data_IF_218915229533
#
_entry.id   IF_218915229533
#
_cell.length_a   1.000
_cell.length_b   1.000
_cell.length_c   1.000
_cell.angle_alpha   90.00
_cell.angle_beta   90.00
_cell.angle_gamma   90.00
#
_symmetry.space_group_name_H-M   'P 1'
#
loop_
_entity.id
_entity.type
_entity.pdbx_description
1 polymer ?
#
# COMPACT_ATOMS: atom_id res chain seq x y z
N UNK A 1 2.73 23.56 15.12
CA UNK A 1 3.49 23.03 16.17
C UNK A 1 3.74 21.68 15.79
N UNK A 2 4.86 21.09 15.03
CA UNK A 2 5.83 19.91 14.87
C UNK A 2 4.87 19.00 16.03
N UNK A 3 4.15 17.91 16.26
CA UNK A 3 4.52 16.60 17.18
C UNK A 3 5.84 16.60 17.89
N UNK A 4 6.10 16.69 18.83
CA UNK A 4 7.55 16.30 19.64
C UNK A 4 7.76 14.98 18.79
N UNK A 5 8.66 15.10 18.56
CA UNK A 5 9.31 13.17 18.33
C UNK A 5 9.35 12.72 19.33
N UNK A 6 8.85 11.16 19.73
CA UNK A 6 9.59 10.50 20.50
C UNK A 6 10.40 9.59 20.01
N UNK A 7 11.41 9.76 20.57
CA UNK A 7 13.13 8.96 20.13
C UNK A 7 12.89 7.60 21.07
N UNK A 8 12.22 6.35 20.35
CA UNK A 8 12.31 4.80 21.04
C UNK A 8 13.79 4.09 19.84
N UNK A 9 14.65 4.79 20.15
CA UNK A 9 15.28 4.00 19.40
C UNK A 9 16.29 4.92 18.02
N UNK A 10 16.93 3.77 17.25
CA UNK A 10 17.85 4.38 16.00
C UNK A 10 17.04 5.09 15.12
N UNK A 11 16.03 5.38 14.99
CA UNK A 11 14.45 5.83 13.49
C UNK A 11 13.87 6.27 14.54
N UNK A 12 13.07 6.99 13.21
CA UNK A 12 11.71 7.45 14.13
C UNK A 12 10.84 7.45 13.53
N UNK A 13 10.26 7.10 14.37
CA UNK A 13 8.66 6.51 14.05
C UNK A 13 7.83 7.49 13.94
N UNK A 14 6.70 7.21 13.10
CA UNK A 14 5.71 8.10 12.74
C UNK A 14 4.05 8.02 13.99
N UNK A 15 3.88 8.97 13.59
CA UNK A 15 2.55 8.71 14.83
C UNK A 15 1.58 8.20 14.55
N UNK A 16 1.16 7.51 13.12
CA UNK A 16 0.52 6.24 13.02
C UNK A 16 1.18 5.11 13.94
N UNK A 17 2.46 5.31 13.36
CA UNK A 17 3.39 3.88 14.21
C UNK A 17 3.77 4.11 15.67
N UNK A 18 3.31 5.24 16.62
CA UNK A 18 3.66 5.42 17.68
C UNK A 18 1.80 5.22 18.24
N UNK A 19 0.84 5.37 17.43
CA UNK A 19 -0.13 4.88 17.70
C UNK A 19 -0.72 3.92 18.04
N UNK A 20 -0.20 2.87 16.83
CA UNK A 20 -0.31 1.73 16.74
C UNK A 20 0.86 0.95 18.06
N UNK A 21 1.29 1.25 18.38
CA UNK A 21 2.27 0.28 18.90
C UNK A 21 3.17 -0.65 18.35
N UNK A 22 3.50 0.10 17.46
CA UNK A 22 4.76 -0.88 16.66
C UNK A 22 5.95 -1.39 17.05
N UNK A 23 6.22 -2.39 17.34
CA UNK A 23 7.99 -2.72 17.90
C UNK A 23 8.53 -3.92 17.01
N UNK A 24 7.96 -3.91 15.53
CA UNK A 24 8.55 -4.81 14.74
C UNK A 24 8.49 -4.14 13.36
N UNK A 25 9.42 -3.77 12.83
CA UNK A 25 9.68 -3.35 11.64
C UNK A 25 10.56 -3.98 10.62
N UNK A 26 10.30 -3.60 9.54
CA UNK A 26 10.94 -4.35 7.81
C UNK A 26 11.38 -2.96 7.17
N UNK A 27 12.66 -3.58 7.03
CA UNK A 27 13.13 -2.30 6.12
C UNK A 27 13.76 -2.92 4.77
N UNK A 28 13.84 -1.84 3.96
CA UNK A 28 13.76 -2.29 2.50
C UNK A 28 15.45 -1.62 2.52
N UNK A 29 16.23 -2.49 2.13
CA UNK A 29 17.78 -1.68 1.56
C UNK A 29 17.62 -1.04 0.25
N UNK A 30 18.38 0.17 0.23
CA UNK A 30 18.27 1.44 -0.93
C UNK A 30 20.05 2.00 -1.15
N UNK A 31 20.79 0.84 -1.58
CA UNK A 31 21.94 1.37 -1.76
C UNK A 31 22.55 1.29 -0.19
N UNK A 32 23.41 2.17 0.38
CA UNK A 32 24.22 2.04 1.73
C UNK A 32 23.34 2.38 3.18
N UNK A 33 21.45 2.63 2.24
CA UNK A 33 20.75 3.22 3.27
C UNK A 33 19.42 1.98 3.43
N UNK A 34 18.96 2.01 4.49
CA UNK A 34 17.43 1.86 4.15
C UNK A 34 16.20 1.85 4.48
N UNK A 35 15.29 1.88 4.35
CA UNK A 35 13.64 2.68 4.04
C UNK A 35 12.84 1.16 4.92
N UNK A 36 12.40 2.05 5.95
CA UNK A 36 10.53 1.60 6.55
C UNK A 36 9.70 1.33 5.57
N UNK A 37 9.61 0.18 5.23
CA UNK A 37 8.40 -0.67 4.67
C UNK A 37 6.89 -1.10 4.98
N UNK A 38 7.35 -2.05 6.24
CA UNK A 38 6.22 -2.29 6.87
C UNK A 38 6.86 -2.65 8.10
N UNK A 39 5.66 -2.19 9.25
CA UNK A 39 5.59 -1.99 10.68
C UNK A 39 4.60 -2.45 11.24
N UNK A 40 4.76 -3.19 12.58
CA UNK A 40 3.74 -3.78 13.86
C UNK A 40 3.90 -4.56 14.78
N UNK A 41 2.82 -4.72 15.80
CA UNK A 41 2.82 -4.72 16.70
C UNK A 41 2.62 -6.50 17.01
N UNK A 42 3.84 -6.94 17.47
CA UNK A 42 4.06 -8.72 17.87
C UNK A 42 3.02 -9.07 18.73
N UNK A 43 2.38 -8.20 20.18
CA UNK A 43 1.53 -8.23 21.12
C UNK A 43 0.12 -8.38 20.59
N UNK A 44 -0.24 -8.50 18.99
CA UNK A 44 -1.83 -7.43 18.52
C UNK A 44 -1.40 -8.54 17.73
N UNK A 45 -0.63 -8.79 16.43
CA UNK A 45 -0.38 -9.53 15.21
C UNK A 45 0.80 -10.02 15.33
N UNK A 46 0.71 -11.39 15.89
CA UNK A 46 1.50 -12.36 15.55
C UNK A 46 1.42 -13.01 14.28
N UNK A 47 2.73 -12.60 13.77
CA UNK A 47 3.28 -13.28 12.33
C UNK A 47 4.25 -14.18 12.15
N UNK A 48 4.34 -15.18 11.77
CA UNK A 48 5.96 -15.67 11.50
C UNK A 48 6.41 -15.31 10.40
N UNK A 49 8.03 -15.38 10.25
CA UNK A 49 8.16 -15.19 9.15
C UNK A 49 7.85 -15.76 7.75
N UNK A 50 7.36 -16.76 7.63
CA UNK A 50 6.72 -17.28 6.47
C UNK A 50 5.24 -16.21 5.94
N UNK A 51 4.32 -15.92 7.16
CA UNK A 51 3.08 -14.94 7.02
C UNK A 51 3.65 -13.31 6.76
N UNK A 52 5.24 -13.10 7.53
CA UNK A 52 5.78 -11.43 6.87
C UNK A 52 5.96 -11.50 5.51
N UNK A 53 6.84 -12.25 4.99
CA UNK A 53 7.02 -13.03 3.58
C UNK A 53 5.97 -12.72 2.71
N UNK A 54 5.06 -13.51 2.60
CA UNK A 54 3.52 -13.64 1.89
C UNK A 54 2.68 -12.38 1.88
N UNK A 55 2.87 -11.75 3.69
CA UNK A 55 2.18 -10.10 3.06
C UNK A 55 2.84 -9.33 2.34
N UNK A 56 4.30 -9.20 2.36
CA UNK A 56 5.39 -8.51 1.72
C UNK A 56 4.93 -8.67 0.19
N UNK A 57 4.63 -9.87 -0.23
CA UNK A 57 4.38 -10.10 -1.63
C UNK A 57 3.00 -9.77 -1.92
N UNK A 58 2.10 -9.94 -0.83
CA UNK A 58 0.66 -9.24 -1.54
C UNK A 58 0.58 -8.01 -1.35
N UNK A 59 1.14 -7.17 -0.63
CA UNK A 59 1.96 -5.45 -1.19
C UNK A 59 2.61 -5.17 -1.97
N UNK A 60 3.75 -5.97 -2.70
CA UNK A 60 4.21 -5.80 -3.51
C UNK A 60 4.26 -6.73 -4.99
N UNK A 61 3.02 -6.70 -5.63
CA UNK A 61 3.09 -7.86 -6.44
C UNK A 61 4.27 -7.83 -7.76
N UNK A 62 4.40 -6.49 -7.83
CA UNK A 62 5.05 -5.97 -9.28
C UNK A 62 6.71 -6.48 -9.35
N UNK A 63 7.20 -6.31 -7.55
CA UNK A 63 8.30 -6.76 -7.57
C UNK A 63 8.89 -8.30 -8.02
N UNK A 64 7.79 -9.21 -7.68
CA UNK A 64 7.69 -10.74 -7.79
C UNK A 64 7.46 -11.18 -8.62
N UNK A 65 6.84 -10.38 -10.11
CA UNK A 65 6.38 -10.59 -11.25
C UNK A 65 7.74 -10.71 -12.03
N UNK A 66 8.94 -10.22 -11.55
CA UNK A 66 10.13 -10.32 -12.79
C UNK A 66 10.87 -10.95 -12.68
N UNK A 67 10.49 -11.89 -11.15
CA UNK A 67 11.79 -13.45 -11.04
C UNK A 67 11.14 -13.45 -9.47
N UNK A 68 10.79 -14.38 -9.90
CA UNK A 68 10.14 -15.64 -9.17
C UNK A 68 11.41 -16.49 -8.15
N UNK A 69 11.82 -16.93 -9.11
CA UNK A 69 12.66 -18.24 -8.89
C UNK A 69 14.22 -17.93 -8.72
N UNK A 70 14.18 -16.51 -9.01
CA UNK A 70 15.92 -15.74 -9.03
C UNK A 70 16.28 -15.20 -8.01
N UNK A 71 15.27 -14.39 -7.26
CA UNK A 71 15.32 -13.61 -6.31
C UNK A 71 14.54 -14.01 -5.08
N UNK A 72 15.06 -14.98 -4.33
CA UNK A 72 14.54 -15.06 -2.96
C UNK A 72 14.96 -14.26 -1.86
N UNK A 73 13.71 -13.42 -1.08
CA UNK A 73 13.78 -12.90 -0.37
C UNK A 73 14.13 -13.39 1.10
N UNK A 74 14.98 -12.99 1.78
CA UNK A 74 15.28 -13.16 2.83
C UNK A 74 15.36 -12.38 4.15
N UNK A 75 14.63 -12.25 5.22
CA UNK A 75 14.99 -11.52 6.50
C UNK A 75 16.21 -11.23 7.19
N UNK A 76 16.39 -10.75 7.62
CA UNK A 76 17.91 -10.86 8.77
C UNK A 76 17.58 -9.48 9.59
N UNK A 77 17.82 -10.19 10.71
CA UNK A 77 17.67 -8.93 12.11
C UNK A 77 19.03 -8.23 11.36
N UNK A 78 18.82 -6.27 11.86
CA UNK A 78 19.88 -5.37 11.28
C UNK A 78 20.07 -4.72 12.17
N UNK A 79 20.48 -3.91 13.00
CA UNK A 79 21.30 -2.95 13.15
C UNK A 79 21.41 -1.89 12.56
N UNK A 80 20.39 -0.73 12.94
CA UNK A 80 20.23 0.56 12.40
C UNK A 80 21.52 1.63 13.21
N UNK A 81 21.82 2.67 12.02
CA UNK A 81 22.95 3.56 12.23
C UNK A 81 21.94 5.34 11.80
N UNK A 82 21.95 5.96 12.67
CA UNK A 82 20.96 6.66 12.17
C UNK A 82 22.30 7.73 11.38
N UNK A 83 22.02 8.17 10.38
CA UNK A 83 22.84 8.94 8.92
C UNK A 83 21.91 10.62 9.28
N UNK A 84 23.03 11.33 8.23
CA UNK A 84 22.73 12.84 8.66
C UNK A 84 21.34 12.68 7.33
N UNK A 85 21.82 12.21 6.46
CA UNK A 85 19.87 11.73 5.46
C UNK A 85 19.05 11.66 6.12
N UNK A 86 17.48 12.77 6.44
CA UNK A 86 16.69 12.54 6.77
C UNK A 86 16.07 11.44 6.69
N UNK A 87 15.22 10.39 7.45
CA UNK A 87 14.61 9.21 7.40
C UNK A 87 15.41 8.31 6.39
N UNK A 88 16.56 8.33 6.46
CA UNK A 88 17.48 7.19 6.24
C UNK A 88 18.61 6.54 7.07
N UNK A 89 18.51 5.08 7.33
CA UNK A 89 19.19 4.82 8.39
C UNK A 89 20.42 4.56 7.69
N UNK A 90 21.77 3.83 7.78
CA UNK A 90 22.97 3.06 7.80
C UNK A 90 22.55 1.84 8.39
N UNK A 91 23.34 0.54 8.22
CA UNK A 91 22.54 -0.41 8.23
C UNK A 91 23.15 -1.53 8.31
N UNK A 92 23.81 -2.82 9.41
CA UNK A 92 24.51 -3.79 9.43
C UNK A 92 24.01 -4.82 9.24
N UNK A 93 23.80 -5.74 8.66
CA UNK A 93 23.47 -7.15 8.79
C UNK A 93 24.52 -8.04 9.70
N UNK A 94 23.80 -8.46 11.23
CA UNK A 94 24.71 -8.47 11.96
C UNK A 94 24.56 -10.80 11.86
N UNK A 95 23.74 -11.09 11.51
CA UNK A 95 22.58 -11.99 11.87
C UNK A 95 22.68 -13.00 10.32
N UNK A 96 22.56 -14.37 10.79
CA UNK A 96 22.09 -15.28 9.79
C UNK A 96 20.69 -15.50 9.25
N UNK A 97 20.81 -15.93 7.78
CA UNK A 97 19.14 -15.42 7.00
C UNK A 97 18.17 -16.19 7.93
N UNK A 98 17.13 -15.92 8.37
CA UNK A 98 16.14 -16.24 9.01
C UNK A 98 15.35 -16.85 8.44
N UNK A 99 14.95 -18.15 8.62
CA UNK A 99 14.81 -19.13 7.81
C UNK A 99 13.03 -18.91 7.75
N UNK A 100 13.09 -18.90 6.64
CA UNK A 100 11.49 -18.74 5.89
C UNK A 100 10.54 -20.14 7.04
N UNK A 101 9.78 -20.13 8.16
CA UNK A 101 9.28 -20.98 8.95
C UNK A 101 8.11 -20.25 9.71
N UNK A 102 7.15 -21.58 10.14
CA UNK A 102 6.18 -21.32 10.90
C UNK A 102 6.94 -20.06 12.81
N UNK A 103 7.94 -20.13 12.59
CA UNK A 103 8.37 -19.58 13.91
C UNK A 103 7.70 -18.13 13.60
N UNK A 104 6.97 -17.62 15.22
CA UNK A 104 6.61 -16.04 15.73
C UNK A 104 8.16 -15.56 15.35
N UNK A 105 7.77 -14.36 14.62
CA UNK A 105 9.05 -13.02 14.51
C UNK A 105 9.27 -12.79 15.63
N UNK A 106 9.83 -12.41 16.34
CA UNK A 106 10.13 -11.68 17.45
C UNK A 106 10.11 -10.21 16.94
N UNK A 107 10.04 -8.74 18.27
CA UNK A 107 10.25 -7.72 18.26
C UNK A 107 11.38 -7.08 17.48
N UNK A 108 11.72 -6.21 16.91
CA UNK A 108 12.55 -5.92 16.90
C UNK A 108 13.08 -5.06 15.20
N UNK A 109 14.11 -4.56 14.76
CA UNK A 109 14.33 -4.42 13.10
C UNK A 109 15.01 -5.33 12.83
N UNK A 110 13.97 -5.62 11.04
CA UNK A 110 14.88 -6.72 9.98
C UNK A 110 14.50 -5.99 8.70
N UNK A 111 15.76 -6.48 7.91
CA UNK A 111 15.94 -6.03 6.87
C UNK A 111 15.37 -7.00 5.83
N UNK A 112 14.66 -6.69 4.81
CA UNK A 112 13.98 -7.52 3.50
C UNK A 112 15.84 -7.35 2.54
N UNK A 113 15.74 -7.99 2.50
CA UNK A 113 17.43 -8.66 1.73
C UNK A 113 17.47 -9.37 0.86
N UNK A 114 17.98 -8.78 -0.62
CA UNK A 114 17.89 -9.79 -1.92
C UNK A 114 19.26 -11.42 -1.71
N UNK A 115 18.97 -12.23 -2.35
CA UNK A 115 20.41 -13.24 -2.23
C UNK A 115 20.99 -12.98 -3.07
N UNK A 116 22.19 -12.03 -2.81
CA UNK A 116 23.39 -11.62 -4.36
C UNK A 116 24.11 -13.12 -3.62
N UNK A 117 24.37 -13.49 -4.60
CA UNK A 117 25.40 -14.76 -4.76
C UNK A 117 26.88 -14.04 -4.59
N UNK A 118 26.56 -13.07 -5.79
CA UNK A 118 28.01 -11.48 -6.30
C UNK A 118 27.88 -10.49 -5.22
N UNK A 119 28.76 -9.57 -4.51
CA UNK A 119 29.19 -8.99 -4.13
C UNK A 119 28.92 -7.62 -4.88
N UNK A 120 29.50 -8.15 -6.57
CA UNK A 120 28.83 -7.09 -7.70
C UNK A 120 27.46 -6.35 -8.07
N UNK A 121 26.94 -7.89 -8.23
CA UNK A 121 25.27 -7.37 -8.35
C UNK A 121 24.43 -6.72 -7.49
N UNK A 122 25.02 -6.60 -6.15
CA UNK A 122 24.29 -5.55 -5.24
C UNK A 122 24.49 -4.30 -5.29
N UNK A 123 25.49 -4.14 -6.32
CA UNK A 123 25.38 -2.48 -6.45
C UNK A 123 24.60 -2.29 -7.74
N UNK A 124 24.81 -3.18 -8.71
CA UNK A 124 23.89 -2.61 -10.30
C UNK A 124 22.41 -2.79 -10.14
N UNK A 125 21.72 -3.70 -9.25
CA UNK A 125 20.44 -3.49 -8.88
C UNK A 125 20.54 -3.09 -7.39
N UNK A 126 21.24 -2.20 -6.68
CA UNK A 126 21.14 -1.39 -5.69
C UNK A 126 20.09 -0.16 -5.70
N UNK A 127 19.58 -0.03 -7.41
CA UNK A 127 18.14 1.34 -7.57
C UNK A 127 17.27 0.29 -7.75
N UNK A 128 16.14 -0.56 -7.23
CA UNK A 128 14.95 -1.09 -7.92
C UNK A 128 14.15 0.19 -7.61
N UNK A 129 14.04 0.75 -8.74
CA UNK A 129 13.41 1.60 -9.69
C UNK A 129 11.88 1.51 -8.59
N UNK A 130 11.71 2.87 -8.20
CA UNK A 130 11.02 2.39 -6.08
C UNK A 130 9.63 1.99 -6.78
N UNK A 131 8.97 1.13 -6.35
CA UNK A 131 7.73 0.33 -6.60
C UNK A 131 6.98 1.27 -5.28
N UNK A 132 8.00 1.79 -4.37
CA UNK A 132 7.45 2.62 -3.36
C UNK A 132 7.26 4.41 -3.51
N UNK A 133 7.15 4.73 -4.78
CA UNK A 133 6.52 6.02 -5.04
C UNK A 133 5.34 5.52 -4.09
N UNK A 134 5.25 6.45 -2.77
CA UNK A 134 4.78 6.97 -1.94
C UNK A 134 3.31 7.26 -2.69
N UNK A 135 2.46 6.84 -3.69
CA UNK A 135 1.40 7.37 -3.92
C UNK A 135 0.44 7.63 -3.00
N UNK A 136 -0.38 8.88 -2.77
CA UNK A 136 -0.42 9.63 -2.18
C UNK A 136 -2.20 8.89 -1.65
N UNK A 137 -1.99 7.62 -1.58
CA UNK A 137 -2.68 6.46 -1.18
C UNK A 137 -2.62 6.75 0.25
N UNK A 138 -3.67 7.25 1.06
CA UNK A 138 -3.55 7.51 1.93
C UNK A 138 -3.78 6.15 3.02
N UNK A 139 -3.02 5.37 3.75
CA UNK A 139 -2.85 4.12 4.45
C UNK A 139 -4.26 4.44 5.66
N UNK A 140 -5.25 4.90 5.24
CA UNK A 140 -6.75 4.95 6.26
C UNK A 140 -7.50 3.89 5.94
N UNK A 141 -8.40 4.01 6.74
CA UNK A 141 -9.26 3.12 6.58
C UNK A 141 -10.59 3.48 5.98
N UNK A 142 -11.42 2.36 5.81
CA UNK A 142 -13.00 2.55 4.75
C UNK A 142 -13.52 4.07 5.75
N UNK A 143 -13.63 4.28 6.89
CA UNK A 143 -14.31 5.13 7.69
C UNK A 143 -13.02 6.29 7.86
N UNK A 144 -12.31 6.33 8.19
CA UNK A 144 -11.30 7.62 7.50
C UNK A 144 -11.90 8.06 5.53
N UNK A 145 -11.67 7.55 5.26
CA UNK A 145 -11.90 7.22 3.79
C UNK A 145 -12.93 8.19 3.54
N UNK A 146 -14.35 7.61 4.45
CA UNK A 146 -15.54 8.40 4.33
C UNK A 146 -15.52 9.88 4.33
N UNK A 147 -14.62 10.29 5.23
CA UNK A 147 -14.84 11.58 5.98
C UNK A 147 -14.15 12.36 5.68
N UNK A 148 -12.62 11.97 4.70
CA UNK A 148 -12.10 13.01 3.64
C UNK A 148 -12.70 12.96 2.14
N UNK A 149 -13.56 11.97 1.85
CA UNK A 149 -14.80 12.10 0.93
C UNK A 149 -15.59 13.67 0.66
N UNK A 150 -15.40 14.42 -0.36
CA UNK A 150 -16.36 15.74 -0.63
C UNK A 150 -17.50 15.41 -1.20
N UNK A 151 -17.86 14.34 -1.52
CA UNK A 151 -18.73 13.78 -2.35
C UNK A 151 -20.33 14.14 -1.29
N UNK A 152 -20.80 14.53 -2.21
CA UNK A 152 -22.86 14.78 -1.47
C UNK A 152 -22.95 13.97 -0.76
N UNK A 153 -24.38 13.46 -0.62
CA UNK A 153 -25.22 12.47 -0.35
C UNK A 153 -25.53 11.85 -1.62
N UNK A 154 -25.87 12.18 -2.58
CA UNK A 154 -26.58 12.31 -3.83
C UNK A 154 -25.20 11.49 -4.54
N UNK A 155 -24.14 11.99 -4.34
CA UNK A 155 -23.28 11.83 -5.20
C UNK A 155 -22.75 10.20 -4.48
N UNK A 156 -22.58 9.98 -3.03
CA UNK A 156 -22.52 8.64 -2.02
C UNK A 156 -23.89 7.49 -2.44
N UNK A 157 -24.92 7.51 -2.84
CA UNK A 157 -26.06 7.10 -3.09
C UNK A 157 -25.54 6.00 -4.22
N UNK A 158 -24.99 6.22 -5.33
CA UNK A 158 -24.88 4.88 -6.26
C UNK A 158 -24.11 3.95 -5.54
N UNK A 159 -23.13 4.27 -4.22
CA UNK A 159 -22.42 3.14 -3.90
C UNK A 159 -23.22 2.35 -2.57
N UNK A 160 -24.64 3.15 -2.20
CA UNK A 160 -25.20 2.55 -1.01
C UNK A 160 -25.56 1.21 -1.75
N UNK A 161 -25.76 0.66 -0.54
CA UNK A 161 -26.09 -0.73 -0.53
C UNK A 161 -27.94 -1.31 -1.73
N UNK A 162 -27.84 -2.00 -2.32
CA UNK A 162 -29.27 -0.99 -2.96
C UNK A 162 -30.64 -2.04 -2.40
N UNK A 163 -31.86 -1.81 -2.18
CA UNK A 163 -32.59 -2.59 -1.40
C UNK A 163 -32.63 -4.01 -1.21
N UNK A 164 -32.55 -3.99 -2.38
CA UNK A 164 -33.07 -5.76 -3.42
C UNK A 164 -31.68 -6.44 -2.61
N UNK A 165 -30.56 -5.92 -2.61
CA UNK A 165 -29.13 -6.92 -2.11
C UNK A 165 -29.19 -6.65 -0.93
N UNK A 166 -29.62 -5.76 -0.30
CA UNK A 166 -29.56 -5.40 1.40
C UNK A 166 -30.65 -7.16 1.94
N UNK A 167 -31.85 -7.15 1.25
CA UNK A 167 -32.84 -7.97 1.86
C UNK A 167 -32.06 -9.27 1.19
N UNK A 168 -31.51 -9.74 0.33
CA UNK A 168 -30.84 -10.88 -0.35
C UNK A 168 -29.90 -11.08 0.88
N UNK A 169 -28.87 -10.28 1.14
CA UNK A 169 -27.84 -10.57 2.08
C UNK A 169 -28.12 -10.57 3.53
N UNK A 170 -29.93 -10.21 3.70
CA UNK A 170 -30.25 -9.77 5.44
C UNK A 170 -30.96 -11.36 5.54
N UNK A 171 -31.69 -12.02 4.04
CA UNK A 171 -32.01 -13.87 4.94
C UNK A 171 -30.86 -14.61 4.98
N UNK A 172 -29.75 -14.35 4.94
CA UNK A 172 -28.52 -15.44 5.40
C UNK A 172 -28.45 -15.77 6.98
N UNK A 173 -29.40 -14.69 7.39
CA UNK A 173 -29.85 -15.10 9.24
C UNK A 173 -28.68 -15.36 10.19
N UNK A 174 -27.41 -15.25 9.63
CA UNK A 174 -26.30 -15.82 10.34
C UNK A 174 -25.23 -14.62 10.30
N UNK A 175 -24.54 -14.08 11.38
CA UNK A 175 -23.06 -13.47 11.75
C UNK A 175 -21.77 -13.92 10.22
N UNK A 176 -21.66 -13.72 9.91
CA UNK A 176 -20.25 -14.00 8.74
C UNK A 176 -19.08 -14.81 9.72
N UNK A 177 -18.99 -13.74 10.80
CA UNK A 177 -17.55 -14.04 11.52
C UNK A 177 -17.84 -15.09 12.82
N UNK A 178 -19.31 -14.48 13.37
CA UNK A 178 -19.60 -15.26 14.83
C UNK A 178 -20.62 -16.76 14.29
N UNK A 179 -21.10 -17.04 13.27
CA UNK A 179 -22.17 -17.48 12.95
C UNK A 179 -23.29 -17.74 13.92
N UNK A 180 -23.26 -16.34 14.80
CA UNK A 180 -24.65 -16.27 16.06
C UNK A 180 -25.86 -15.94 15.04
N UNK A 181 -27.33 -16.31 15.38
CA UNK A 181 -27.69 -15.90 14.38
C UNK A 181 -28.91 -14.72 14.59
N UNK A 182 -29.55 -14.24 13.89
CA UNK A 182 -30.31 -12.90 14.31
C UNK A 182 -31.57 -12.91 15.50
N UNK A 183 -31.35 -13.81 16.08
CA UNK A 183 -32.12 -14.41 16.95
C UNK A 183 -31.52 -14.06 18.26
N UNK A 184 -30.27 -14.10 18.08
CA UNK A 184 -28.96 -14.10 19.52
C UNK A 184 -28.13 -12.54 19.06
N UNK A 185 -28.42 -12.16 18.33
CA UNK A 185 -27.88 -10.84 17.79
C UNK A 185 -28.31 -9.64 17.13
N UNK A 186 -27.96 -8.63 17.13
CA UNK A 186 -28.57 -7.35 16.30
C UNK A 186 -27.42 -7.75 15.07
N UNK A 187 -27.65 -7.88 13.36
CA UNK A 187 -27.24 -8.23 12.84
C UNK A 187 -27.28 -7.10 11.46
N UNK A 188 -26.19 -6.75 10.91
CA UNK A 188 -26.65 -5.93 9.91
C UNK A 188 -25.47 -6.11 8.60
N UNK A 189 -26.13 -5.89 7.42
CA UNK A 189 -25.14 -6.06 6.08
C UNK A 189 -23.75 -4.83 6.19
N UNK A 190 -22.72 -5.43 5.64
CA UNK A 190 -21.58 -4.74 5.27
C UNK A 190 -20.72 -4.97 3.91
N UNK A 191 -20.43 -4.22 3.50
CA UNK A 191 -19.13 -4.29 2.40
C UNK A 191 -17.98 -4.88 3.00
N UNK A 192 -17.02 -5.99 1.65
CA UNK A 192 -16.50 -6.26 2.05
C UNK A 192 -15.06 -5.21 1.81
N UNK A 193 -15.70 -5.01 0.11
CA UNK A 193 -14.92 -3.69 -0.24
C UNK A 193 -16.04 -2.67 -0.74
N UNK A 194 -15.97 -1.83 0.30
CA UNK A 194 -17.05 -0.82 -0.65
C UNK A 194 -16.94 0.14 -1.55
N UNK A 195 -17.88 -0.34 -2.49
CA UNK A 195 -17.57 0.20 -3.98
C UNK A 195 -17.20 1.33 -4.45
N UNK A 196 -17.45 2.43 -3.31
CA UNK A 196 -16.79 4.01 -3.53
C UNK A 196 -15.26 3.80 -4.22
N UNK A 197 -14.85 2.52 -3.13
CA UNK A 197 -13.39 2.99 -2.64
C UNK A 197 -12.43 1.90 -3.73
N UNK A 198 -13.25 1.25 -4.50
CA UNK A 198 -12.68 -0.02 -5.36
C UNK A 198 -11.36 0.17 -6.38
N UNK A 199 -11.30 1.87 -6.62
CA UNK A 199 -10.38 2.58 -7.29
C UNK A 199 -9.22 2.84 -6.45
N UNK A 200 -8.89 2.51 -4.90
CA UNK A 200 -8.29 2.84 -4.43
C UNK A 200 -7.68 1.19 -3.91
N UNK A 201 -8.88 0.47 -3.82
CA UNK A 201 -8.03 -0.88 -3.58
C UNK A 201 -7.81 -1.52 -4.14
N UNK A 202 -8.24 -1.92 -5.86
CA UNK A 202 -7.31 -2.43 -6.67
C UNK A 202 -6.90 -1.85 -7.92
N UNK A 203 -5.63 -2.37 -7.66
CA UNK A 203 -4.41 -1.68 -9.07
C UNK A 203 -4.95 -2.31 -10.63
N UNK A 204 -6.07 -3.04 -10.95
CA UNK A 204 -6.35 -3.55 -11.99
C UNK A 204 -6.87 -2.82 -13.04
N UNK A 205 -7.48 -2.00 -12.49
CA UNK A 205 -8.69 -1.15 -13.59
C UNK A 205 -9.75 -1.82 -14.09
N UNK A 206 -9.67 -3.05 -13.28
CA UNK A 206 -11.17 -3.34 -13.72
C UNK A 206 -12.59 -3.40 -12.96
N UNK A 207 -13.19 -2.64 -13.95
CA UNK A 207 -14.41 -1.96 -13.61
C UNK A 207 -15.40 -3.33 -13.70
N UNK A 208 -14.78 -4.30 -12.65
CA UNK A 208 -15.93 -5.68 -11.88
C UNK A 208 -17.12 -4.85 -10.87
N UNK A 209 -18.40 -5.80 -11.39
CA UNK A 209 -19.33 -4.96 -10.33
C UNK A 209 -19.15 -5.32 -8.97
N UNK A 210 -18.79 -4.10 -7.97
CA UNK A 210 -18.52 -4.72 -6.90
C UNK A 210 -19.76 -4.10 -5.69
N UNK A 211 -21.13 -3.94 -6.96
CA UNK A 211 -22.22 -4.58 -6.56
C UNK A 211 -22.93 -5.34 -6.29
N UNK A 212 -22.10 -6.47 -5.91
CA UNK A 212 -22.68 -8.33 -5.50
C UNK A 212 -22.79 -8.87 -4.50
N UNK A 213 -23.89 -9.82 -4.03
CA UNK A 213 -24.20 -10.32 -2.76
C UNK A 213 -22.44 -11.05 -2.75
N UNK A 214 -21.67 -11.20 -3.13
CA UNK A 214 -20.10 -12.06 -2.76
C UNK A 214 -19.72 -10.86 -1.81
N UNK A 215 -19.53 -9.40 -2.66
CA UNK A 215 -19.15 -8.57 -1.89
C UNK A 215 -19.44 -7.82 -0.42
N UNK A 216 -20.81 -8.75 -0.16
CA UNK A 216 -21.69 -8.34 1.11
C UNK A 216 -21.37 -9.42 2.08
N UNK A 217 -21.19 -9.09 3.20
CA UNK A 217 -21.18 -9.85 4.54
C UNK A 217 -22.40 -9.74 5.56
N UNK A 218 -23.14 -10.49 6.21
CA UNK A 218 -23.62 -9.56 7.40
C UNK A 218 -22.92 -10.25 8.56
N UNK A 219 -23.00 -8.97 9.60
CA UNK A 219 -21.65 -8.56 10.30
C UNK A 219 -23.00 -8.34 11.69
N UNK A 220 -22.59 -8.61 12.95
CA UNK A 220 -22.75 -7.99 14.50
C UNK A 220 -22.68 -6.61 14.66
N UNK A 221 -23.88 -6.06 14.85
CA UNK A 221 -23.46 -4.34 14.78
C UNK A 221 -22.31 -4.11 15.56
N UNK A 222 -21.75 -4.73 16.67
CA UNK A 222 -20.65 -3.91 17.37
C UNK A 222 -19.64 -4.19 16.86
N UNK A 223 -19.66 -5.36 15.71
CA UNK A 223 -18.19 -5.99 15.13
C UNK A 223 -18.00 -4.75 14.24
N UNK A 224 -19.02 -4.40 13.22
CA UNK A 224 -19.87 -3.39 12.42
C UNK A 224 -18.29 -2.65 12.22
N UNK A 225 -18.35 -1.76 13.14
CA UNK A 225 -17.59 -0.65 13.06
C UNK A 225 -15.89 -1.07 12.50
N UNK A 226 -15.47 -2.18 13.77
CA UNK A 226 -14.13 -2.31 13.60
C UNK A 226 -13.67 -3.17 12.61
N UNK A 227 -14.73 -3.94 11.47
CA UNK A 227 -14.60 -4.12 10.34
C UNK A 227 -14.21 -2.87 9.36
N UNK A 228 -15.20 -1.86 9.28
CA UNK A 228 -14.97 -1.13 8.49
C UNK A 228 -13.65 0.40 8.63
N UNK A 229 -13.59 -0.01 10.13
CA UNK A 229 -12.21 0.74 10.39
C UNK A 229 -10.64 -0.21 10.44
N UNK A 230 -10.72 -1.31 9.70
CA UNK A 230 -9.85 -2.28 9.41
C UNK A 230 -9.56 -2.79 10.25
N UNK A 231 -9.67 -3.17 11.52
CA UNK A 231 -8.88 -3.30 12.54
C UNK A 231 -8.48 -5.07 12.62
N UNK A 232 -9.24 -5.63 11.82
CA UNK A 232 -8.54 -6.88 11.57
C UNK A 232 -9.30 -7.46 10.15
N UNK A 233 -9.06 -8.49 9.60
CA UNK A 233 -9.06 -8.77 8.04
C UNK A 233 -9.30 -10.47 8.29
N UNK A 234 -10.26 -11.12 6.66
CA UNK A 234 -9.86 -12.46 7.36
C UNK A 234 -8.77 -12.56 5.99
N UNK A 235 -7.33 -13.72 6.41
CA UNK A 235 -6.36 -14.36 5.34
C UNK A 235 -6.85 -15.38 4.79
N UNK A 236 -7.35 -15.66 3.80
CA UNK A 236 -8.06 -16.57 3.11
C UNK A 236 -7.05 -17.58 2.42
N UNK A 237 -5.31 -17.10 2.11
CA UNK A 237 -4.30 -17.96 2.10
C UNK A 237 -3.63 -18.80 3.77
N UNK A 238 -3.64 -18.35 4.57
CA UNK A 238 -4.14 -18.90 5.67
C UNK A 238 -5.19 -19.42 6.74
N UNK A 239 -5.68 -20.42 6.06
CA UNK A 239 -7.25 -21.27 6.01
C UNK A 239 -7.92 -20.59 7.05
N UNK A 240 -8.24 -18.78 6.20
CA UNK A 240 -9.24 -18.13 6.62
C UNK A 240 -9.29 -17.72 8.12
N UNK A 241 -7.54 -17.72 8.56
CA UNK A 241 -7.04 -17.39 9.83
C UNK A 241 -7.69 -15.37 9.71
N UNK A 242 -8.32 -14.94 11.01
CA UNK A 242 -8.71 -13.96 11.17
C UNK A 242 -7.40 -12.50 12.14
N UNK A 243 -6.85 -12.28 10.97
CA UNK A 243 -5.52 -11.31 11.55
C UNK A 243 -6.08 -9.93 12.02
N UNK A 244 -5.45 -9.57 13.37
CA UNK A 244 -5.62 -8.66 14.29
C UNK A 244 -4.60 -7.58 13.72
N UNK A 245 -5.32 -6.07 13.20
CA UNK A 245 -4.00 -5.17 13.51
C UNK A 245 -3.86 -4.64 14.49
N UNK A 246 -4.85 -4.28 15.60
CA UNK A 246 -5.23 -3.57 16.54
C UNK A 246 -5.32 -4.29 18.00
N UNK A 247 -5.13 -3.86 19.20
CA UNK A 247 -5.87 -3.84 20.30
C UNK A 247 -7.30 -4.12 20.29
N UNK A 248 -8.31 -4.77 19.89
CA UNK A 248 -9.57 -4.85 19.87
C UNK A 248 -9.99 -4.42 21.53
N UNK A 249 -11.40 -3.70 21.59
CA UNK A 249 -12.54 -3.84 23.03
C UNK A 249 -12.26 -5.35 23.61
N UNK A 250 -12.20 -6.02 24.78
CA UNK A 250 -12.29 -7.30 25.11
C UNK A 250 -13.83 -8.44 25.21
N UNK A 251 -14.68 -7.31 24.85
CA UNK A 251 -15.95 -7.66 24.33
C UNK A 251 -15.84 -8.11 23.04
N UNK A 252 -15.11 -6.89 22.63
CA UNK A 252 -15.38 -7.28 20.67
C UNK A 252 -14.67 -8.44 20.25
N UNK A 253 -13.47 -8.36 21.19
CA UNK A 253 -12.23 -9.54 20.69
C UNK A 253 -12.70 -10.97 21.43
N UNK A 254 -13.38 -10.75 22.21
CA UNK A 254 -14.40 -12.31 22.54
C UNK A 254 -15.06 -12.97 21.34
N UNK A 255 -15.42 -12.14 20.71
CA UNK A 255 -16.82 -12.74 19.40
C UNK A 255 -16.04 -12.92 18.89
N UNK A 256 -14.70 -12.35 18.24
CA UNK A 256 -14.08 -12.61 16.99
C UNK A 256 -13.48 -13.93 17.03
N UNK A 257 -13.76 -14.82 16.10
CA UNK A 257 -13.31 -16.10 16.23
C UNK A 257 -11.22 -16.02 16.02
N UNK A 258 -10.50 -16.99 16.05
CA UNK A 258 -9.28 -17.16 15.54
C UNK A 258 -9.41 -17.36 14.15
N UNK A 259 -9.95 -17.87 13.50
CA UNK A 259 -10.23 -18.43 11.98
C UNK A 259 -12.14 -18.87 11.93
N UNK A 260 -12.37 -18.29 10.56
CA UNK A 260 -13.73 -18.27 10.31
C UNK A 260 -14.19 -19.97 10.19
N UNK A 261 -14.98 -20.10 10.89
CA UNK A 261 -15.19 -21.98 11.54
C UNK A 261 -16.00 -22.56 10.21
N UNK A 262 -16.76 -21.42 9.25
CA UNK A 262 -17.62 -22.14 8.43
C UNK A 262 -16.58 -21.70 6.96
N UNK A 263 -15.97 -22.39 6.15
CA UNK A 263 -15.86 -22.13 4.79
C UNK A 263 -16.31 -21.34 4.12
N UNK A 264 -15.54 -19.99 4.13
CA UNK A 264 -16.63 -19.14 2.96
C UNK A 264 -16.79 -19.65 2.01
N UNK A 265 -18.06 -19.04 1.37
CA UNK A 265 -18.23 -19.32 -0.65
C UNK A 265 -16.90 -19.16 -1.48
N UNK A 266 -16.28 -19.70 -1.81
CA UNK A 266 -15.28 -19.72 -2.70
C UNK A 266 -15.37 -18.32 -3.70
N UNK A 267 -16.59 -17.84 -4.27
CA UNK A 267 -17.00 -16.83 -4.45
C UNK A 267 -16.57 -15.13 -3.98
N UNK A 268 -16.02 -15.65 -2.38
CA UNK A 268 -16.38 -14.22 -2.14
C UNK A 268 -14.65 -14.28 -1.48
N UNK A 269 -13.91 -15.21 -1.79
CA UNK A 269 -12.69 -15.27 -2.13
C UNK A 269 -11.82 -13.70 -2.38
N UNK A 270 -11.87 -13.55 -3.59
CA UNK A 270 -11.56 -12.66 -4.04
C UNK A 270 -11.73 -11.03 -3.71
N UNK A 271 -12.91 -10.43 -3.26
CA UNK A 271 -13.16 -9.99 -2.06
C UNK A 271 -12.28 -9.53 -0.99
N UNK A 272 -12.22 -10.79 -0.25
CA UNK A 272 -11.96 -10.93 1.01
C UNK A 272 -10.02 -10.88 0.76
N UNK A 273 -9.73 -11.49 0.06
CA UNK A 273 -8.03 -11.37 -0.43
C UNK A 273 -7.69 -9.83 -1.04
N UNK A 274 -8.77 -8.58 -1.45
CA UNK A 274 -8.37 -7.73 -1.71
C UNK A 274 -8.95 -6.67 -0.38
N UNK A 275 -9.60 -6.93 0.48
CA UNK A 275 -9.52 -6.52 1.75
C UNK A 275 -8.70 -6.86 2.23
N UNK A 276 -8.52 -7.74 2.58
CA UNK A 276 -6.93 -8.26 3.37
C UNK A 276 -5.74 -7.75 2.91
N UNK A 277 -5.36 -7.34 1.81
CA UNK A 277 -4.39 -6.76 0.87
C UNK A 277 -4.45 -5.30 1.73
N UNK A 278 -5.81 -4.29 1.77
CA UNK A 278 -6.12 -3.43 1.53
C UNK A 278 -5.50 -2.80 3.57
N UNK A 279 -6.63 -4.04 4.48
CA UNK A 279 -6.03 -3.81 6.20
C UNK A 279 -4.35 -4.11 5.84
N UNK A 280 -3.42 -4.83 5.36
CA UNK A 280 -2.11 -4.52 5.32
C UNK A 280 -1.63 -3.00 4.63
N UNK A 281 -2.25 -2.57 4.25
CA UNK A 281 -1.46 -1.36 3.43
C UNK A 281 -2.11 -0.56 4.75
N UNK A 282 -3.38 -0.06 5.29
CA UNK A 282 -3.70 0.72 6.27
C UNK A 282 -3.11 0.13 7.31
N UNK A 283 -2.64 -1.12 8.05
CA UNK A 283 -2.11 -1.03 9.12
C UNK A 283 -0.74 -1.78 8.92
N UNK A 284 -0.32 -1.78 8.51
CA UNK A 284 1.58 -2.80 8.66
C UNK A 284 2.37 -1.83 7.39
N UNK A 285 1.80 -1.27 6.74
CA UNK A 285 2.74 -0.51 5.42
C UNK A 285 3.11 0.73 6.26
N UNK A 286 4.58 1.26 5.86
CA UNK A 286 5.27 2.20 6.57
C UNK A 286 5.73 2.20 7.49
N UNK A 287 6.08 2.86 8.34
CA UNK A 287 6.15 3.31 9.97
C UNK A 287 7.23 4.25 10.47
N UNK A 288 8.20 4.96 9.41
CA UNK A 288 9.05 6.09 9.92
C UNK A 288 7.98 7.47 9.89
N UNK A 289 8.59 8.50 9.94
CA UNK A 289 7.91 9.63 9.93
C UNK A 289 8.15 10.22 8.42
N UNK A 290 7.99 9.70 7.58
CA UNK A 290 8.25 10.23 5.84
C UNK A 290 6.74 10.09 5.48
N UNK A 291 5.96 9.40 6.28
CA UNK A 291 4.17 9.30 6.33
C UNK A 291 3.97 11.25 6.39
N UNK A 292 4.98 11.50 7.65
CA UNK A 292 4.21 13.12 7.78
C UNK A 292 4.94 14.34 7.03
N UNK A 293 5.85 13.69 6.05
CA UNK A 293 6.74 15.05 5.35
C UNK A 293 6.25 14.90 4.00
N UNK A 294 5.97 15.90 3.25
CA UNK A 294 5.69 16.41 2.04
C UNK A 294 7.04 15.57 0.65
N UNK A 295 6.99 14.76 -0.19
CA UNK A 295 8.43 14.47 -0.98
C UNK A 295 9.04 15.96 -1.23
N UNK A 296 8.19 17.25 -1.35
CA UNK A 296 8.98 18.64 -1.73
C UNK A 296 9.45 18.94 -0.62
N UNK A 297 8.98 18.70 0.84
CA UNK A 297 9.71 18.93 1.87
C UNK A 297 10.97 18.34 2.38
N UNK A 298 11.00 16.80 2.22
CA UNK A 298 12.11 16.08 2.52
C UNK A 298 13.36 16.70 1.37
N UNK A 299 12.83 17.08 -0.04
CA UNK A 299 13.71 17.21 -1.04
C UNK A 299 14.61 18.14 -0.63
N UNK A 300 13.82 19.16 0.02
CA UNK A 300 14.48 20.54 0.34
C UNK A 300 14.98 20.09 1.48
N UNK A 301 14.62 19.56 2.36
CA UNK A 301 15.43 19.41 3.58
C UNK A 301 17.17 18.69 3.12
N UNK A 302 16.91 17.93 2.07
CA UNK A 302 17.90 16.79 1.69
C UNK A 302 19.04 18.16 0.80
N UNK A 303 18.21 18.73 0.33
CA UNK A 303 19.17 20.15 -0.29
C UNK A 303 20.04 21.42 0.39
N UNK A 304 19.11 21.34 1.54
CA UNK A 304 19.99 22.32 2.94
C UNK A 304 20.91 21.68 3.78
N UNK A 305 20.93 20.24 3.44
CA UNK A 305 21.98 19.38 4.09
C UNK A 305 23.15 19.31 3.18
N UNK A 306 23.24 19.73 2.16
CA UNK A 306 24.25 19.87 1.28
C UNK A 306 24.43 18.50 0.76
N UNK A 307 23.85 17.65 0.64
CA UNK A 307 23.45 16.38 -0.39
C UNK A 307 23.24 16.56 -1.45
N UNK A 308 22.64 17.37 -2.30
CA UNK A 308 22.10 17.63 -3.47
C UNK A 308 23.64 18.54 -3.93
N UNK A 309 24.41 18.07 -4.66
CA UNK A 309 25.26 18.97 -5.54
C UNK A 309 24.43 19.89 -6.41
N UNK A 310 24.71 21.28 -5.61
CA UNK A 310 24.16 22.75 -7.00
C UNK A 310 24.45 22.42 -8.20
N UNK A 311 24.94 21.60 -8.98
CA UNK A 311 25.67 21.42 -10.00
C UNK A 311 24.66 20.45 -11.21
N UNK A 312 23.62 19.54 -10.28
CA UNK A 312 22.47 19.45 -11.04
C UNK A 312 21.24 19.56 -11.55
N UNK A 313 20.68 20.89 -10.99
CA UNK A 313 19.64 21.68 -11.59
C UNK A 313 20.14 22.42 -12.89
N UNK A 314 20.89 22.02 -14.07
CA UNK A 314 20.82 21.88 -14.81
C UNK A 314 19.70 22.18 -15.81
N UNK A 315 19.29 23.41 -16.04
CA UNK A 315 18.20 23.90 -16.78
C UNK A 315 17.62 23.27 -18.02
N UNK A 316 17.84 22.04 -18.51
CA UNK A 316 17.79 21.76 -19.62
C UNK A 316 16.56 22.33 -20.73
N UNK A 317 15.62 23.08 -20.64
CA UNK A 317 15.24 23.67 -21.00
C UNK A 317 16.00 24.17 -22.26
N UNK A 318 16.15 23.26 -23.04
CA UNK A 318 16.96 23.70 -24.54
C UNK A 318 16.07 24.00 -25.47
N UNK A 319 15.77 25.37 -25.32
CA UNK A 319 14.53 25.80 -26.64
C UNK A 319 14.83 25.44 -28.21
N UNK A 320 14.13 23.80 -28.51
CA UNK A 320 13.76 23.40 -29.84
C UNK A 320 12.72 24.35 -30.24
N UNK A 321 12.58 25.57 -30.39
CA UNK A 321 12.02 26.35 -31.47
C UNK A 321 12.15 26.13 -32.41
N UNK A 322 11.69 24.75 -33.25
CA UNK A 322 11.91 24.46 -34.28
C UNK A 322 10.48 24.92 -35.00
N UNK A 323 10.43 26.38 -35.63
CA UNK A 323 9.03 26.48 -36.54
C UNK A 323 9.08 26.09 -37.65
N UNK A 324 8.06 24.85 -37.20
CA UNK A 324 7.65 24.28 -38.98
C UNK A 324 6.26 25.09 -39.49
N UNK A 325 6.43 26.17 -40.29
CA UNK A 325 4.89 27.02 -40.43
C UNK A 325 4.78 25.88 -41.93
N UNK A 326 3.28 26.62 -42.22
CA UNK A 326 2.78 26.25 -43.23
C UNK A 326 2.67 24.56 -44.11
N UNK A 327 0.94 24.56 -44.15
CA UNK A 327 0.16 24.74 -45.39
C UNK A 327 -1.48 24.23 -45.08
N UNK A 328 -1.98 25.60 -45.15
CA UNK A 328 -2.91 25.53 -46.90
C UNK A 328 -4.22 24.25 -46.93
N UNK A 329 -5.40 25.19 -47.03
CA UNK A 329 -6.58 24.48 -47.28
C UNK A 329 -7.39 23.30 -47.04
N UNK A 330 -8.53 23.42 -46.84
CA UNK A 330 -10.03 23.65 -47.68
C UNK A 330 -10.96 23.73 -47.35
N UNK A 331 -11.99 24.87 -47.22
CA UNK A 331 -13.10 25.13 -47.37
C UNK A 331 -14.41 24.33 -47.66
N UNK A 332 -15.26 24.09 -46.46
CA UNK A 332 -16.81 23.97 -47.09
C UNK A 332 -17.96 24.50 -46.49
N UNK A 333 -18.18 25.47 -47.40
CA UNK A 333 -19.45 26.12 -47.54
C UNK A 333 -20.55 25.82 -46.47
N UNK A 334 -20.86 26.76 -45.85
CA UNK A 334 -22.72 26.76 -45.34
C UNK A 334 -24.03 26.91 -46.38
N UNK A 335 -24.75 25.54 -45.52
CA UNK A 335 -25.84 25.70 -46.17
C UNK A 335 -26.93 25.56 -45.38
N UNK A 336 -27.97 26.93 -45.05
CA UNK A 336 -29.15 27.20 -44.58
C UNK A 336 -30.40 26.32 -45.33
N UNK A 337 -30.72 25.39 -44.06
CA UNK A 337 -32.36 25.34 -44.56
C UNK A 337 -32.80 24.38 -43.15
N UNK A 338 -33.93 25.67 -42.73
CA UNK A 338 -35.14 24.90 -41.78
C UNK A 338 -36.64 24.95 -43.09
N UNK A 339 -37.60 24.71 -42.99
CA UNK A 339 -38.36 23.52 -42.03
C UNK A 339 -39.07 22.55 -42.18
N UNK A 340 -39.47 21.41 -41.69
CA UNK A 340 -40.90 20.61 -41.58
C UNK A 340 -41.19 20.57 -40.20
N UNK A 341 -42.17 19.82 -39.86
CA UNK A 341 -42.66 19.65 -39.17
C UNK A 341 -42.68 17.68 -38.86
N UNK A 342 -43.24 17.06 -37.60
CA UNK A 342 -43.82 15.96 -37.80
C UNK A 342 -43.50 14.74 -36.59
N UNK A 343 -44.22 14.70 -35.46
CA UNK A 343 -44.46 13.49 -35.24
C UNK A 343 -43.19 12.86 -33.99
N UNK A 344 -43.63 12.58 -33.02
CA UNK A 344 -43.52 11.40 -32.19
C UNK A 344 -42.29 10.40 -31.99
N UNK A 345 -41.52 9.80 -31.74
CA UNK A 345 -41.49 9.15 -30.66
C UNK A 345 -40.43 8.64 -29.62
N UNK A 346 -40.97 8.28 -28.35
CA UNK A 346 -40.01 8.36 -27.25
C UNK A 346 -38.87 7.02 -27.67
N UNK A 347 -37.65 7.50 -28.02
CA UNK A 347 -36.75 6.61 -27.60
C UNK A 347 -35.87 7.15 -26.76
N UNK A 348 -35.70 6.32 -25.41
CA UNK A 348 -34.66 6.37 -24.28
C UNK A 348 -33.45 6.25 -25.04
N UNK A 349 -32.37 6.64 -25.73
CA UNK A 349 -31.19 6.57 -25.78
C UNK A 349 -29.90 6.78 -24.85
N UNK A 350 -29.41 6.04 -23.97
CA UNK A 350 -28.31 6.17 -23.14
C UNK A 350 -27.08 7.07 -23.61
N UNK A 351 -26.84 7.48 -23.86
CA UNK A 351 -25.83 8.38 -24.27
C UNK A 351 -24.53 8.38 -23.16
N UNK A 352 -22.92 7.30 -24.14
CA UNK A 352 -22.09 7.28 -23.24
C UNK A 352 -21.43 8.34 -23.79
N UNK A 353 -21.29 9.77 -22.60
CA UNK A 353 -20.48 10.58 -22.45
C UNK A 353 -18.98 9.86 -22.20
N UNK A 354 -18.03 9.49 -23.20
CA UNK A 354 -16.65 9.57 -23.07
C UNK A 354 -15.91 10.47 -22.94
N UNK A 355 -15.51 10.48 -21.24
CA UNK A 355 -14.29 12.14 -20.77
C UNK A 355 -13.18 11.43 -20.75
N UNK A 356 -12.34 11.90 -21.61
CA UNK A 356 -10.90 12.03 -22.32
C UNK A 356 -10.08 12.81 -20.78
N UNK A 357 -9.89 12.08 -19.84
CA UNK A 357 -8.89 12.27 -18.97
C UNK A 357 -7.22 12.38 -19.28
N UNK A 358 -7.09 13.91 -19.49
CA UNK A 358 -6.20 14.35 -20.09
C UNK A 358 -4.79 14.46 -18.41
N UNK A 359 -4.35 13.89 -17.94
CA UNK A 359 -3.32 14.02 -16.97
C UNK A 359 -2.40 12.74 -16.65
N UNK A 360 -1.53 13.07 -17.48
CA UNK A 360 0.06 12.23 -17.31
C UNK A 360 0.72 13.02 -17.44
N UNK A 361 1.19 13.35 -15.88
CA UNK A 361 2.27 14.01 -15.71
C UNK A 361 3.78 13.69 -15.92
N UNK A 362 4.28 14.23 -17.08
CA UNK A 362 5.85 13.04 -15.99
C UNK A 362 6.47 13.76 -15.05
N UNK A 363 7.28 12.94 -14.43
CA UNK A 363 7.74 13.09 -13.02
C UNK A 363 9.81 12.53 -13.58
N UNK A 364 10.94 13.66 -13.61
CA UNK A 364 11.78 14.06 -13.76
C UNK A 364 12.43 13.72 -12.60
N UNK A 365 13.42 12.78 -12.80
CA UNK A 365 13.84 12.09 -11.33
C UNK A 365 15.47 12.30 -12.16
N UNK A 366 16.28 12.58 -10.37
CA UNK A 366 17.45 13.13 -10.26
C UNK A 366 18.12 11.82 -9.65
N UNK A 367 19.64 11.99 -9.51
CA UNK A 367 20.53 10.77 -8.58
C UNK A 367 21.21 11.33 -8.06
N UNK A 368 22.15 11.01 -6.90
CA UNK A 368 22.41 11.30 -5.81
C UNK A 368 23.69 10.18 -5.47
N UNK A 369 25.00 10.11 -6.06
CA UNK A 369 26.18 9.44 -5.45
C UNK A 369 26.82 10.22 -4.24
N UNK A 370 26.95 9.76 -3.35
CA UNK A 370 27.39 10.49 -2.01
C UNK A 370 29.52 9.94 -1.89
N UNK A 371 30.03 10.69 -2.95
CA UNK A 371 31.60 10.40 -3.03
C UNK A 371 32.26 10.25 -1.45
N UNK A 372 31.63 10.82 -0.10
CA UNK A 372 32.41 10.98 1.39
C UNK A 372 31.89 10.15 2.41
N UNK A 373 30.93 9.17 2.00
CA UNK A 373 31.26 8.21 3.32
C UNK A 373 32.80 7.11 3.03
N UNK A 374 33.87 7.69 4.39
CA UNK A 374 35.07 7.26 4.82
C UNK A 374 34.85 6.26 5.48
N UNK A 375 35.16 5.02 4.35
CA UNK A 375 34.60 3.60 5.47
C UNK A 375 35.54 3.18 6.44
N UNK A 376 35.46 3.32 7.67
CA UNK A 376 36.54 2.81 8.48
C UNK A 376 36.19 0.96 9.01
N UNK A 377 36.79 0.14 8.17
CA UNK A 377 37.18 -1.40 8.33
C UNK A 377 37.90 -1.22 9.27
N UNK A 378 37.69 -1.58 10.64
CA UNK A 378 38.66 -2.23 11.02
C UNK A 378 37.98 -3.68 11.57
N UNK A 379 38.55 -5.00 10.96
CA UNK A 379 38.20 -6.25 10.97
C UNK A 379 39.45 -6.88 9.65
N UNK A 380 40.18 -7.43 10.44
CA UNK A 380 40.92 -7.89 10.04
C UNK A 380 41.00 -9.32 9.65
N UNK A 381 40.30 -9.39 8.07
CA UNK A 381 40.40 -10.75 7.54
C UNK A 381 39.96 -10.16 6.09
N UNK A 382 41.88 -10.07 5.74
CA UNK A 382 42.44 -10.06 4.08
C UNK A 382 43.33 -10.44 3.96
N UNK A 383 43.37 -12.29 3.59
CA UNK A 383 44.90 -12.71 3.35
C UNK A 383 45.22 -12.32 2.03
N UNK A 384 46.50 -11.68 1.38
CA UNK A 384 46.55 -10.87 0.29
C UNK A 384 46.91 -12.27 -0.83
N UNK A 385 46.53 -11.26 -1.93
CA UNK A 385 47.30 -11.93 -3.19
C UNK A 385 48.22 -10.91 -3.72
N UNK A 386 49.14 -11.27 -3.79
CA UNK A 386 50.51 -10.83 -4.53
C UNK A 386 50.41 -10.41 -6.28
N UNK A 387 50.68 -9.38 -6.52
CA UNK A 387 50.76 -8.87 -7.82
C UNK A 387 52.48 -9.83 -8.06
N UNK A 388 52.10 -10.20 -9.43
CA UNK A 388 53.03 -10.18 -10.30
C UNK A 388 53.11 -9.67 -12.02
N UNK A 389 53.98 -8.66 -11.64
CA UNK A 389 54.30 -7.89 -13.10
C UNK A 389 53.76 -8.15 -14.19
#
# INVERSE_FOLDING_TARGET
MPEQLIPRGEHQFSAKSSKLKRDTFIFQPCGLYVKVIAGFNQEVTQASTRTVCRWLHSLMPALFRRSPDRYGFHLRRISLKKCEIPFRYAYSSKDEVIPENDSILGPGDYGWCWNFSDANDELKYSNPMFPFAIGNLRQISFIELAKFTTLTKEQQRPYEMETLLKEEVEMRNACFLTHRSREDTDLTPAWIIPPLWVFQVTSDGEHEPYHTAENTVLVEKDIKFHWDNNEFAVDVEDHYRIVRFRKLPAEIDALIPQHLTLEPDPAKDKFLRQHFTWCLEVNIMGGDNRETWSDETIMKLIQQVGLLSEDESGDDSDDDDEEEEDSDDDGVKKVKATPSAGARDMAVGARAGTFQDAERGFIVQYYLICDKCEYIADDPCFVGYSHRM
#
